data_IF_778560911609
#
_entry.id   IF_778560911609
#
_cell.length_a   1.000
_cell.length_b   1.000
_cell.length_c   1.000
_cell.angle_alpha   90.00
_cell.angle_beta   90.00
_cell.angle_gamma   90.00
#
_symmetry.space_group_name_H-M   'P 1'
#
loop_
_entity.id
_entity.type
_entity.pdbx_description
1 polymer ?
#
# COMPACT_ATOMS: atom_id res chain seq x y z
N UNK A 1 10.61 7.61 -5.10
CA UNK A 1 11.15 7.23 -6.64
C UNK A 1 9.90 6.99 -7.59
N UNK A 2 9.54 7.07 -8.62
CA UNK A 2 8.53 6.88 -9.68
C UNK A 2 8.52 6.31 -10.23
N UNK A 3 7.19 5.53 -10.84
CA UNK A 3 6.50 4.54 -11.00
C UNK A 3 7.08 4.31 -12.59
N UNK A 4 7.68 2.88 -12.69
CA UNK A 4 8.64 2.61 -13.98
C UNK A 4 7.88 2.57 -14.91
N UNK A 5 6.53 2.28 -14.91
CA UNK A 5 5.58 2.57 -16.00
C UNK A 5 5.21 4.25 -16.29
N UNK A 6 5.71 4.81 -15.65
CA UNK A 6 5.52 6.50 -15.80
C UNK A 6 6.26 6.70 -17.09
N UNK A 7 5.27 7.21 -18.52
CA UNK A 7 5.82 7.36 -19.84
C UNK A 7 5.47 9.11 -19.70
N UNK A 8 6.47 9.60 -20.55
CA UNK A 8 6.29 10.94 -20.88
C UNK A 8 5.76 11.17 -22.53
N UNK A 9 5.33 12.08 -23.00
CA UNK A 9 4.90 12.69 -24.06
C UNK A 9 4.95 13.61 -24.54
N UNK A 10 5.21 14.69 -25.54
CA UNK A 10 4.46 15.82 -26.32
C UNK A 10 3.05 15.79 -26.21
N UNK A 11 2.59 16.77 -25.61
CA UNK A 11 1.12 16.79 -26.41
C UNK A 11 1.21 18.44 -27.42
N UNK A 12 0.33 18.89 -28.47
CA UNK A 12 0.15 20.25 -28.79
C UNK A 12 -1.63 20.02 -28.84
N UNK A 13 -1.77 21.66 -28.56
CA UNK A 13 -3.15 21.94 -27.87
C UNK A 13 -3.48 23.74 -28.24
N UNK A 14 -4.62 23.88 -28.93
CA UNK A 14 -4.80 25.08 -29.91
C UNK A 14 -4.94 25.97 -28.05
N UNK A 15 -4.26 27.42 -28.10
CA UNK A 15 -4.27 28.17 -26.96
C UNK A 15 -5.69 28.66 -27.04
N UNK A 16 -6.66 29.05 -28.15
CA UNK A 16 -7.77 29.49 -28.12
C UNK A 16 -9.03 28.62 -28.15
N UNK A 17 -8.50 27.64 -28.55
CA UNK A 17 -10.40 26.77 -28.32
C UNK A 17 -10.34 25.68 -27.40
N UNK A 18 -9.17 25.34 -26.94
CA UNK A 18 -9.42 24.78 -25.20
C UNK A 18 -8.10 23.58 -25.69
N UNK A 19 -8.31 23.29 -24.01
CA UNK A 19 -7.25 21.73 -24.16
C UNK A 19 -7.10 20.38 -24.45
N UNK A 20 -8.10 20.22 -25.85
CA UNK A 20 -8.02 18.68 -26.34
C UNK A 20 -6.50 18.74 -26.65
N UNK A 21 -5.80 17.67 -25.53
CA UNK A 21 -4.42 17.33 -25.65
C UNK A 21 -4.60 16.46 -27.09
N UNK A 22 -3.34 16.73 -28.21
CA UNK A 22 -3.58 15.93 -28.82
C UNK A 22 -1.46 15.55 -29.20
N UNK A 23 -1.05 13.77 -28.93
CA UNK A 23 0.06 13.50 -28.94
C UNK A 23 0.44 13.70 -30.11
N UNK A 24 1.99 14.92 -29.99
CA UNK A 24 3.00 15.42 -31.06
C UNK A 24 3.32 14.06 -31.74
N UNK A 25 3.51 13.85 -32.87
CA UNK A 25 3.75 12.09 -33.55
C UNK A 25 4.57 13.01 -34.59
N UNK A 26 5.99 12.72 -35.29
CA UNK A 26 6.69 13.00 -35.81
C UNK A 26 6.31 12.47 -37.50
N UNK A 27 5.34 11.63 -37.63
CA UNK A 27 4.71 11.66 -38.69
C UNK A 27 3.73 11.96 -39.30
N UNK A 28 3.24 13.64 -38.58
CA UNK A 28 1.85 13.83 -39.05
C UNK A 28 2.51 15.60 -38.72
N UNK A 29 3.95 16.24 -38.67
CA UNK A 29 3.92 17.35 -38.91
C UNK A 29 3.63 18.28 -39.85
N UNK A 30 3.46 18.00 -41.18
CA UNK A 30 2.89 18.40 -42.20
C UNK A 30 1.69 18.26 -42.50
N UNK A 31 0.87 17.53 -42.17
CA UNK A 31 -0.55 17.17 -42.14
C UNK A 31 -1.28 17.82 -41.50
N UNK A 32 -1.05 18.24 -40.14
CA UNK A 32 -1.87 19.18 -39.35
C UNK A 32 -1.48 20.54 -39.72
N UNK A 33 -3.20 21.29 -39.65
CA UNK A 33 -3.27 22.74 -39.83
C UNK A 33 -2.59 23.67 -39.52
N UNK A 34 -2.37 22.97 -37.94
CA UNK A 34 -1.36 24.17 -36.88
C UNK A 34 0.05 23.70 -37.17
N UNK A 35 0.54 23.28 -37.68
CA UNK A 35 2.25 22.83 -37.86
C UNK A 35 2.57 23.80 -39.09
N UNK A 36 1.56 23.84 -40.49
CA UNK A 36 1.80 24.05 -41.25
C UNK A 36 1.22 26.17 -41.46
N UNK A 37 2.01 26.25 -42.81
CA UNK A 37 0.91 27.38 -42.97
C UNK A 37 -0.32 27.36 -42.98
N UNK A 38 -0.97 26.79 -43.38
CA UNK A 38 -2.45 26.15 -43.32
C UNK A 38 -3.16 27.03 -42.48
N UNK A 39 -2.50 27.55 -41.42
CA UNK A 39 -2.89 27.87 -40.42
C UNK A 39 -3.67 28.98 -40.40
N UNK A 40 -2.77 30.11 -41.39
CA UNK A 40 -3.93 31.20 -41.91
C UNK A 40 -5.03 31.21 -42.14
N UNK A 41 -5.76 30.24 -42.70
CA UNK A 41 -5.97 29.72 -43.32
C UNK A 41 -8.02 29.81 -41.92
N UNK A 42 -7.34 29.58 -40.73
CA UNK A 42 -7.70 29.50 -39.57
C UNK A 42 -8.84 30.32 -39.12
N UNK A 43 -10.37 29.94 -38.76
CA UNK A 43 -11.19 31.16 -38.31
C UNK A 43 -10.79 31.47 -37.14
N UNK A 44 -9.87 30.82 -36.20
CA UNK A 44 -9.73 31.64 -34.53
C UNK A 44 -8.58 32.30 -34.44
N UNK A 45 -7.95 32.19 -35.93
CA UNK A 45 -6.62 33.21 -35.96
C UNK A 45 -6.68 34.09 -37.08
N UNK A 46 -7.14 34.29 -38.06
CA UNK A 46 -6.84 34.82 -39.30
C UNK A 46 -7.11 36.12 -39.30
N UNK A 47 -8.15 36.69 -37.77
CA UNK A 47 -8.69 38.16 -37.42
C UNK A 47 -7.68 38.48 -36.59
N UNK A 48 -6.22 38.03 -36.15
CA UNK A 48 -5.71 38.61 -34.84
C UNK A 48 -3.94 38.31 -35.52
N UNK A 49 -4.32 38.00 -36.86
CA UNK A 49 -2.53 37.37 -37.38
C UNK A 49 -1.91 39.30 -38.13
N UNK A 50 -1.16 39.72 -37.51
CA UNK A 50 -0.64 40.63 -38.60
C UNK A 50 0.44 40.61 -39.83
N UNK A 51 -0.60 41.22 -40.92
CA UNK A 51 -0.43 41.14 -42.05
C UNK A 51 1.50 40.71 -42.35
N UNK A 52 1.99 39.64 -42.93
CA UNK A 52 3.33 39.08 -43.40
C UNK A 52 3.74 38.46 -42.34
N UNK A 53 3.24 37.73 -41.21
CA UNK A 53 3.71 36.60 -40.77
C UNK A 53 4.35 35.68 -41.18
N UNK A 54 5.80 35.63 -41.16
CA UNK A 54 6.85 34.41 -41.31
C UNK A 54 6.54 33.10 -40.60
N UNK A 55 6.09 32.98 -39.51
CA UNK A 55 6.17 31.55 -38.96
C UNK A 55 5.57 30.54 -39.54
N UNK A 56 6.31 29.64 -39.36
CA UNK A 56 5.84 28.31 -40.15
C UNK A 56 4.96 27.43 -39.42
N UNK A 57 4.49 27.75 -38.33
CA UNK A 57 3.30 27.37 -37.31
C UNK A 57 2.72 28.39 -36.78
N UNK A 58 1.42 27.85 -36.61
CA UNK A 58 0.23 28.69 -35.78
C UNK A 58 1.00 29.24 -34.23
N UNK A 59 0.81 30.93 -34.33
CA UNK A 59 1.32 30.93 -32.86
C UNK A 59 0.36 30.79 -31.80
N UNK A 60 -0.70 30.61 -31.79
CA UNK A 60 -1.19 29.48 -30.85
C UNK A 60 -1.38 28.56 -30.40
N UNK A 61 -0.55 27.59 -31.23
CA UNK A 61 -0.16 26.44 -30.90
C UNK A 61 0.66 26.53 -29.31
N UNK A 62 0.24 25.43 -28.69
CA UNK A 62 0.77 25.47 -27.38
C UNK A 62 1.42 23.73 -27.71
N UNK A 63 2.45 23.38 -27.32
CA UNK A 63 2.88 22.12 -26.79
C UNK A 63 3.41 21.98 -25.47
N UNK A 64 2.88 21.25 -24.67
CA UNK A 64 2.99 20.98 -22.77
C UNK A 64 3.23 19.74 -23.23
N UNK A 65 4.79 19.22 -21.85
CA UNK A 65 4.79 17.56 -21.23
C UNK A 65 3.58 16.97 -20.71
N UNK A 66 3.37 16.03 -20.97
CA UNK A 66 2.44 15.42 -20.22
C UNK A 66 2.65 13.92 -20.05
N UNK A 67 2.49 13.04 -18.65
CA UNK A 67 2.70 12.21 -18.08
C UNK A 67 1.37 11.07 -18.59
N UNK A 68 1.73 9.79 -18.81
CA UNK A 68 0.85 8.62 -19.02
C UNK A 68 1.25 7.21 -18.61
N UNK A 69 0.14 6.52 -17.93
CA UNK A 69 0.61 5.09 -17.54
C UNK A 69 0.63 4.42 -18.50
N UNK A 70 1.57 3.42 -18.72
CA UNK A 70 1.67 2.73 -19.90
C UNK A 70 0.88 1.37 -19.70
N UNK A 71 0.31 1.12 -18.56
CA UNK A 71 -0.42 0.01 -18.29
C UNK A 71 -1.62 0.30 -18.31
N UNK A 72 -2.02 1.50 -18.21
CA UNK A 72 -3.82 2.13 -18.68
C UNK A 72 -4.03 2.06 -19.77
N UNK A 73 -5.16 0.85 -19.92
CA UNK A 73 -5.80 0.29 -21.11
C UNK A 73 -6.38 1.94 -22.10
N UNK A 74 -6.48 2.72 -20.93
CA UNK A 74 -6.82 4.32 -21.49
C UNK A 74 -5.79 5.34 -21.20
N UNK A 75 -5.17 5.78 -22.14
CA UNK A 75 -4.20 6.78 -22.17
C UNK A 75 -4.81 8.30 -21.01
N UNK A 76 -4.88 8.70 -19.84
CA UNK A 76 -4.87 9.63 -19.23
C UNK A 76 -3.93 10.43 -19.36
N UNK A 77 -3.65 11.14 -20.31
CA UNK A 77 -2.52 12.27 -20.39
C UNK A 77 -3.18 13.69 -19.09
N UNK A 78 -1.82 13.77 -18.36
CA UNK A 78 -1.64 14.85 -17.20
C UNK A 78 -0.51 15.13 -17.30
N UNK A 79 -0.72 16.92 -17.54
CA UNK A 79 0.43 17.45 -17.23
C UNK A 79 1.64 17.72 -16.20
N UNK A 80 2.74 17.47 -16.59
CA UNK A 80 4.12 17.09 -16.11
C UNK A 80 4.34 18.07 -14.65
N UNK A 81 3.48 19.19 -14.13
CA UNK A 81 3.56 19.89 -13.21
C UNK A 81 2.82 19.59 -12.69
N UNK A 82 1.59 18.95 -12.84
CA UNK A 82 0.52 18.13 -12.05
C UNK A 82 1.02 16.71 -11.58
N UNK A 83 1.97 16.41 -12.57
CA UNK A 83 2.33 14.80 -12.12
C UNK A 83 2.84 14.45 -10.67
N UNK A 84 3.89 15.40 -9.91
CA UNK A 84 4.44 15.11 -8.81
C UNK A 84 3.64 14.87 -8.39
N UNK A 85 2.30 15.57 -8.20
CA UNK A 85 1.01 15.32 -7.52
C UNK A 85 0.53 13.86 -7.25
N UNK A 86 0.59 12.74 -8.58
CA UNK A 86 -0.09 12.16 -8.64
C UNK A 86 0.14 11.20 -8.06
N UNK A 87 -0.01 9.97 -7.78
CA UNK A 87 0.58 8.20 -7.61
C UNK A 87 1.99 7.66 -8.28
N UNK A 88 2.10 8.12 -9.29
CA UNK A 88 2.70 7.53 -10.12
C UNK A 88 4.10 8.38 -10.24
N UNK A 89 3.81 9.43 -9.43
CA UNK A 89 4.94 10.46 -9.67
C UNK A 89 5.85 10.74 -8.25
N UNK A 90 5.37 9.70 -7.50
CA UNK A 90 6.18 9.24 -6.27
C UNK A 90 5.61 7.80 -5.63
N UNK A 91 6.26 7.21 -4.41
CA UNK A 91 6.01 5.39 -4.30
C UNK A 91 4.65 5.21 -3.90
N UNK A 92 3.75 5.94 -3.93
CA UNK A 92 2.06 5.60 -4.35
C UNK A 92 1.83 4.34 -5.31
N UNK A 93 2.62 4.58 -6.09
CA UNK A 93 2.52 3.45 -7.44
C UNK A 93 2.58 1.68 -6.33
N UNK A 94 3.53 1.81 -5.70
CA UNK A 94 3.69 -0.02 -5.38
C UNK A 94 2.24 -0.39 -4.62
N UNK A 95 1.74 0.54 -4.32
CA UNK A 95 -0.20 -0.17 -3.97
C UNK A 95 -1.23 0.50 -5.12
N UNK A 96 -0.51 0.36 -6.65
CA UNK A 96 -1.83 1.01 -7.44
C UNK A 96 -2.22 -0.45 -8.25
N UNK A 97 -3.22 -1.23 -8.45
CA UNK A 97 -3.46 -2.08 -8.98
C UNK A 97 -2.94 -2.64 -9.84
N UNK A 98 -2.79 -2.07 -11.36
CA UNK A 98 -2.32 -2.00 -12.44
C UNK A 98 -0.61 -2.33 -12.31
N UNK A 99 -0.47 -1.63 -11.42
CA UNK A 99 1.12 -1.53 -10.95
C UNK A 99 1.43 -3.11 -10.28
N UNK A 100 0.97 -3.57 -9.53
CA UNK A 100 0.56 -4.73 -8.91
C UNK A 100 0.47 -5.74 -9.44
N UNK A 101 -0.53 -5.77 -10.15
CA UNK A 101 -0.80 -6.63 -11.74
C UNK A 101 0.13 -7.33 -12.17
N UNK A 102 0.44 -6.41 -13.33
CA UNK A 102 1.61 -6.15 -14.01
C UNK A 102 3.11 -6.57 -13.63
N UNK A 103 3.45 -5.87 -12.59
CA UNK A 103 4.91 -5.93 -12.58
C UNK A 103 5.11 -7.08 -11.20
N UNK A 104 4.44 -7.71 -10.73
CA UNK A 104 4.76 -8.65 -9.60
C UNK A 104 6.05 -8.23 -8.33
N UNK A 105 5.78 -7.01 -7.93
CA UNK A 105 6.96 -6.44 -7.46
C UNK A 105 7.58 -7.31 -6.29
N UNK A 106 6.46 -8.13 -5.71
CA UNK A 106 6.50 -8.79 -4.40
C UNK A 106 7.27 -10.30 -4.56
N UNK A 107 6.92 -11.01 -5.19
CA UNK A 107 6.67 -12.48 -5.95
C UNK A 107 8.85 -12.68 -5.91
N UNK A 108 9.37 -11.30 -6.05
CA UNK A 108 10.47 -11.33 -5.80
C UNK A 108 11.52 -11.45 -4.68
N UNK A 109 10.82 -11.11 -3.87
CA UNK A 109 11.60 -10.61 -2.40
C UNK A 109 11.38 -11.30 -1.62
N UNK A 110 10.91 -12.68 -1.67
CA UNK A 110 10.99 -13.31 -1.21
C UNK A 110 12.38 -14.58 -1.28
N UNK A 111 13.49 -14.03 -0.94
CA UNK A 111 14.58 -14.58 -1.39
C UNK A 111 14.38 -15.87 -0.09
N UNK A 112 14.66 -17.41 -0.43
CA UNK A 112 14.20 -18.38 0.56
C UNK A 112 15.06 -18.47 1.67
N UNK A 113 14.49 -18.15 2.69
CA UNK A 113 15.80 -18.29 4.36
C UNK A 113 16.96 -19.45 3.95
N UNK A 114 18.22 -19.37 3.89
CA UNK A 114 18.89 -20.37 3.62
C UNK A 114 18.92 -21.42 4.89
N UNK A 115 18.12 -20.81 5.93
CA UNK A 115 18.33 -21.75 7.40
C UNK A 115 16.58 -22.63 7.35
N UNK A 116 15.50 -21.69 6.46
CA UNK A 116 14.43 -22.31 6.98
C UNK A 116 14.37 -24.17 6.43
N UNK A 117 13.57 -25.05 7.48
CA UNK A 117 12.96 -26.13 7.26
C UNK A 117 12.21 -25.77 6.26
N UNK A 118 12.34 -26.80 5.52
CA UNK A 118 11.36 -27.41 4.02
C UNK A 118 10.06 -27.51 4.49
N UNK A 119 9.79 -27.82 5.39
CA UNK A 119 8.23 -28.57 6.28
C UNK A 119 8.06 -27.42 7.14
N UNK A 120 8.24 -25.92 7.10
CA UNK A 120 7.53 -25.06 7.81
C UNK A 120 7.09 -24.17 6.86
N UNK A 121 5.64 -24.36 7.07
CA UNK A 121 5.16 -23.06 6.15
C UNK A 121 5.13 -21.72 6.40
N UNK A 122 6.11 -21.36 5.57
CA UNK A 122 7.02 -19.65 5.32
C UNK A 122 5.38 -19.16 5.07
N UNK A 123 5.30 -18.18 6.40
CA UNK A 123 4.74 -17.23 6.87
C UNK A 123 5.38 -15.68 5.83
N UNK A 124 4.62 -15.32 4.69
CA UNK A 124 5.48 -14.48 3.62
C UNK A 124 5.60 -13.56 4.54
N UNK A 125 6.62 -12.67 4.72
CA UNK A 125 6.97 -11.58 5.29
C UNK A 125 8.18 -10.98 4.40
N UNK A 126 8.05 -9.67 3.36
CA UNK A 126 8.49 -8.76 2.92
C UNK A 126 9.65 -8.28 4.34
N UNK A 127 11.20 -8.36 3.04
CA UNK A 127 12.49 -7.36 3.84
C UNK A 127 12.05 -5.86 4.00
N UNK A 128 11.58 -5.47 2.69
CA UNK A 128 12.00 -4.16 2.52
C UNK A 128 10.22 -3.57 3.46
N UNK A 129 9.68 -4.02 4.00
CA UNK A 129 8.76 -3.28 5.13
C UNK A 129 9.75 -3.76 6.57
N UNK A 130 8.76 -2.59 7.68
CA UNK A 130 8.86 -2.37 8.92
C UNK A 130 8.11 -3.39 9.84
N UNK A 131 7.94 -4.22 10.87
CA UNK A 131 7.05 -5.03 11.38
C UNK A 131 7.13 -4.26 12.77
N UNK A 132 5.61 -3.86 13.42
CA UNK A 132 5.27 -3.90 14.79
C UNK A 132 4.73 -5.01 15.13
N UNK A 133 5.20 -5.16 16.43
CA UNK A 133 4.75 -6.26 17.60
C UNK A 133 3.74 -6.58 17.62
N UNK A 134 2.38 -6.13 17.10
CA UNK A 134 1.16 -6.29 16.97
C UNK A 134 0.64 -6.84 16.18
N UNK A 135 1.60 -7.16 14.80
CA UNK A 135 1.82 -7.60 13.59
C UNK A 135 0.74 -6.54 12.56
N UNK A 136 1.35 -5.45 13.16
CA UNK A 136 1.25 -4.33 11.65
C UNK A 136 2.46 -3.97 11.11
N UNK A 137 2.13 -4.48 9.62
CA UNK A 137 3.84 -3.80 8.67
C UNK A 137 3.00 -2.19 8.05
N UNK A 138 4.82 -1.87 8.11
CA UNK A 138 4.66 -0.36 7.90
C UNK A 138 6.05 -0.55 6.53
N UNK A 139 5.22 0.41 5.54
CA UNK A 139 6.41 0.72 4.29
C UNK A 139 6.56 1.99 3.93
N UNK A 140 7.58 2.56 4.37
CA UNK A 140 8.51 3.82 4.87
C UNK A 140 8.71 4.44 3.21
N UNK A 141 8.61 3.65 2.01
CA UNK A 141 8.68 4.39 0.72
C UNK A 141 10.01 5.22 0.73
N UNK A 142 9.45 6.32 0.28
CA UNK A 142 10.10 7.72 -0.05
C UNK A 142 10.71 8.17 1.55
N UNK A 143 10.07 7.95 2.80
CA UNK A 143 9.97 8.82 4.12
C UNK A 143 9.13 9.44 4.31
N UNK A 144 8.26 10.57 3.30
CA UNK A 144 7.47 10.87 3.63
C UNK A 144 6.03 10.57 3.62
N UNK A 145 5.37 9.45 3.51
CA UNK A 145 4.57 9.10 3.39
C UNK A 145 4.77 7.45 3.85
N UNK A 146 3.87 6.99 4.72
CA UNK A 146 3.69 5.38 5.68
C UNK A 146 2.64 5.16 5.13
N UNK A 147 2.64 3.46 4.15
CA UNK A 147 1.40 2.73 4.12
C UNK A 147 1.41 1.82 5.41
N UNK A 148 0.73 1.27 6.02
CA UNK A 148 0.21 0.39 7.52
C UNK A 148 -1.01 -0.61 6.97
N UNK A 149 -0.66 -1.81 7.23
CA UNK A 149 -1.50 -3.22 7.19
C UNK A 149 -1.32 -4.08 8.33
N UNK A 150 -1.73 -5.16 8.24
CA UNK A 150 -1.36 -6.15 8.94
C UNK A 150 -0.78 -7.55 8.31
N UNK A 151 0.11 -8.28 8.76
CA UNK A 151 0.72 -8.97 8.15
C UNK A 151 0.11 -10.40 8.11
N UNK A 152 0.74 -11.42 7.08
CA UNK A 152 0.50 -12.62 6.88
C UNK A 152 -0.17 -13.19 7.90
N UNK A 153 0.43 -12.79 9.27
CA UNK A 153 0.72 -14.03 10.25
C UNK A 153 -1.04 -13.58 11.09
N UNK A 154 -1.16 -12.29 10.74
CA UNK A 154 -2.77 -12.31 11.37
C UNK A 154 -3.89 -12.30 10.46
N UNK A 155 -3.59 -12.36 9.08
CA UNK A 155 -4.84 -13.33 8.02
C UNK A 155 -4.75 -14.23 7.53
N UNK A 156 -3.93 -14.90 8.57
CA UNK A 156 -3.27 -16.81 8.06
C UNK A 156 -3.88 -17.15 9.77
N UNK A 157 -3.66 -16.57 10.81
CA UNK A 157 -4.18 -17.13 12.42
C UNK A 157 -5.77 -16.66 12.05
N UNK A 158 -6.60 -16.22 12.10
CA UNK A 158 -7.75 -15.75 12.18
C UNK A 158 -8.73 -15.55 11.19
N UNK A 159 -8.06 -15.76 9.29
CA UNK A 159 -9.13 -15.84 8.58
C UNK A 159 -8.92 -14.56 7.52
N UNK A 160 -10.74 -15.09 6.66
CA UNK A 160 -11.24 -14.04 6.02
C UNK A 160 -11.45 -12.74 6.75
N UNK A 161 -11.30 -12.00 6.36
CA UNK A 161 -11.42 -10.28 6.69
C UNK A 161 -12.76 -10.11 6.36
N UNK A 162 -13.92 -9.75 7.35
CA UNK A 162 -15.40 -9.28 6.68
C UNK A 162 -15.50 -8.21 6.56
N UNK A 163 -14.85 -7.41 7.26
CA UNK A 163 -15.50 -5.62 7.62
C UNK A 163 -14.00 -5.25 7.75
N UNK A 164 -13.30 -3.79 7.23
CA UNK A 164 -13.12 -3.52 8.24
C UNK A 164 -13.64 -1.60 8.34
N UNK A 165 -13.36 -1.14 9.65
CA UNK A 165 -14.01 0.36 10.09
C UNK A 165 -12.92 1.32 10.54
N UNK A 166 -12.84 2.43 9.67
CA UNK A 166 -11.70 3.65 10.16
C UNK A 166 -12.52 4.46 10.67
N UNK A 167 -11.53 4.98 11.61
CA UNK A 167 -11.57 6.19 12.96
C UNK A 167 -12.35 7.19 11.67
N UNK A 168 -13.36 8.13 12.67
CA UNK A 168 -14.09 9.26 12.25
C UNK A 168 -13.26 10.62 12.19
N UNK A 169 -11.85 10.66 13.13
CA UNK A 169 -10.83 11.35 13.11
C UNK A 169 -10.22 11.25 12.47
N UNK A 170 -9.39 12.45 11.99
CA UNK A 170 -8.27 12.62 11.28
C UNK A 170 -7.24 13.28 11.43
N UNK A 171 -7.58 13.62 12.89
CA UNK A 171 -6.46 14.55 13.65
C UNK A 171 -5.01 13.73 13.80
N UNK A 172 -4.24 14.39 13.87
CA UNK A 172 -2.81 13.61 14.45
C UNK A 172 -2.91 12.99 15.78
N UNK A 173 -3.05 11.87 15.57
CA UNK A 173 -3.51 11.14 16.97
C UNK A 173 -2.56 9.30 16.36
N UNK A 174 -2.87 8.60 17.56
CA UNK A 174 -2.14 7.48 17.14
C UNK A 174 -4.25 6.41 16.74
N UNK A 175 -4.04 6.73 15.29
CA UNK A 175 -5.22 5.59 15.01
C UNK A 175 -5.68 4.48 15.11
N UNK A 176 -6.95 3.94 15.60
CA UNK A 176 -6.69 2.60 15.29
C UNK A 176 -7.96 2.16 14.64
N UNK A 177 -7.38 0.99 13.90
CA UNK A 177 -9.21 0.57 12.67
C UNK A 177 -9.54 -1.01 13.90
N UNK A 178 -10.52 -0.89 13.55
CA UNK A 178 -11.52 -2.21 13.53
C UNK A 178 -11.54 -3.23 12.70
N UNK A 179 -11.24 -4.32 12.66
CA UNK A 179 -10.98 -5.23 11.45
C UNK A 179 -12.12 -6.47 12.62
N UNK A 180 -12.98 -6.88 11.31
CA UNK A 180 -13.87 -7.81 11.56
C UNK A 180 -13.56 -9.33 10.98
N UNK A 181 -13.35 -10.14 12.17
CA UNK A 181 -13.26 -11.74 11.28
C UNK A 181 -13.89 -12.83 12.45
N UNK A 182 -15.13 -13.14 11.94
CA UNK A 182 -15.50 -14.40 12.54
C UNK A 182 -16.36 -13.87 13.30
N UNK A 183 -17.17 -12.93 12.97
CA UNK A 183 -18.35 -11.96 13.49
C UNK A 183 -18.06 -11.54 14.75
N UNK A 184 -16.73 -11.19 14.98
CA UNK A 184 -16.26 -10.55 15.82
C UNK A 184 -15.08 -9.04 15.22
N UNK A 185 -15.29 -8.03 16.28
CA UNK A 185 -14.46 -6.34 15.94
C UNK A 185 -13.13 -6.85 16.40
N UNK A 186 -11.87 -6.48 15.88
CA UNK A 186 -10.75 -6.33 16.65
C UNK A 186 -10.23 -5.35 16.32
N UNK A 187 -9.18 -4.62 17.66
CA UNK A 187 -8.96 -3.29 17.39
C UNK A 187 -7.74 -3.15 17.16
N UNK A 188 -7.05 -2.65 16.22
CA UNK A 188 -5.50 -2.63 15.93
C UNK A 188 -5.29 -1.24 15.68
N UNK A 189 -4.46 -0.96 17.00
CA UNK A 189 -3.94 0.59 17.25
C UNK A 189 -2.64 0.60 16.43
N UNK A 190 -2.57 1.86 15.86
CA UNK A 190 -1.53 2.01 15.40
C UNK A 190 -0.17 2.39 15.99
N UNK A 191 1.30 1.86 16.24
CA UNK A 191 1.87 1.70 16.60
C UNK A 191 2.70 3.04 16.55
N UNK A 192 2.03 4.30 16.19
CA UNK A 192 2.93 5.69 15.67
C UNK A 192 1.88 6.64 15.27
N UNK A 193 1.99 7.93 15.77
CA UNK A 193 0.93 8.79 15.55
C UNK A 193 0.98 9.03 13.84
N UNK A 194 -0.17 9.63 13.62
CA UNK A 194 0.24 9.55 11.79
C UNK A 194 -1.13 11.13 12.15
N UNK A 195 -0.93 12.28 10.56
CA UNK A 195 -1.26 13.53 10.44
C UNK A 195 -1.94 12.68 8.81
N UNK A 196 -2.73 13.90 8.29
CA UNK A 196 -2.53 13.36 6.94
C UNK A 196 -3.29 12.20 6.35
N UNK A 197 -4.45 11.56 7.49
CA UNK A 197 -4.42 9.68 7.61
C UNK A 197 -5.40 10.05 6.36
N UNK A 198 -5.43 8.56 5.46
CA UNK A 198 -6.23 8.23 3.85
C UNK A 198 -6.09 6.95 4.57
N UNK A 199 -7.39 6.53 4.50
CA UNK A 199 -7.67 5.05 4.50
C UNK A 199 -7.87 4.29 3.11
N UNK A 200 -7.74 3.28 3.47
CA UNK A 200 -7.47 2.30 2.34
C UNK A 200 -9.53 2.38 1.67
N UNK A 201 -9.65 3.01 0.88
CA UNK A 201 -11.19 3.02 -0.19
C UNK A 201 -11.73 2.02 -0.55
N UNK A 202 -10.93 1.01 -0.69
CA UNK A 202 -11.10 -0.13 -1.97
C UNK A 202 -11.90 -0.83 -0.39
N UNK A 203 -11.12 -0.97 0.80
CA UNK A 203 -11.46 -2.13 1.56
C UNK A 203 -13.04 -1.89 2.22
N UNK A 204 -13.76 -0.54 1.89
CA UNK A 204 -15.94 -0.48 2.07
C UNK A 204 -16.13 -1.15 0.95
N UNK A 205 -15.46 -1.81 -0.19
CA UNK A 205 -16.29 -2.57 -1.12
C UNK A 205 -15.76 -3.82 -1.16
N UNK A 206 -14.64 -4.26 -0.70
CA UNK A 206 -13.38 -6.01 -1.15
C UNK A 206 -13.02 -5.75 0.51
N UNK A 207 -13.13 -6.46 1.77
CA UNK A 207 -12.51 -6.04 2.59
C UNK A 207 -11.64 -7.53 2.84
N UNK A 208 -11.96 -8.89 1.81
CA UNK A 208 -11.18 -10.07 1.32
C UNK A 208 -9.94 -9.61 1.18
N UNK A 209 -9.66 -8.55 0.48
CA UNK A 209 -8.56 -8.09 -0.27
C UNK A 209 -7.35 -8.18 1.34
N UNK A 210 -7.47 -7.41 2.00
CA UNK A 210 -6.84 -7.52 3.37
C UNK A 210 -6.13 -9.27 3.66
N UNK A 211 -7.01 -9.73 3.69
CA UNK A 211 -6.48 -11.70 3.81
C UNK A 211 -5.73 -12.26 2.10
N UNK A 212 -6.19 -11.42 0.70
CA UNK A 212 -5.90 -12.09 -0.18
C UNK A 212 -4.82 -11.66 -0.65
N UNK A 213 -4.75 -10.34 -0.18
CA UNK A 213 -2.82 -9.68 -0.51
C UNK A 213 -2.89 -8.55 0.45
N UNK A 214 -2.26 -9.42 1.69
CA UNK A 214 -1.72 -8.18 2.89
C UNK A 214 -0.73 -7.74 2.86
N UNK A 215 0.18 -7.56 1.61
CA UNK A 215 0.89 -6.84 2.04
C UNK A 215 0.75 -5.56 0.83
N UNK A 216 0.01 -5.89 0.14
CA UNK A 216 -0.46 -5.06 -1.38
C UNK A 216 -1.57 -4.43 -1.46
N UNK A 217 -2.51 -4.95 -2.15
CA UNK A 217 -3.74 -4.05 -2.18
C UNK A 217 -4.68 -3.92 -0.73
N UNK A 218 -4.25 -4.87 0.34
CA UNK A 218 -4.52 -4.93 1.75
C UNK A 218 -4.20 -3.96 3.15
N UNK A 219 -2.79 -3.01 2.56
CA UNK A 219 -2.80 -2.03 3.13
C UNK A 219 -4.27 -0.88 3.78
N UNK A 220 -4.04 -0.78 4.72
CA UNK A 220 -5.06 -0.38 5.82
C UNK A 220 -5.40 1.10 6.13
N UNK A 221 -4.19 1.36 6.21
CA UNK A 221 -4.06 3.67 6.27
C UNK A 221 -2.77 3.59 5.88
N UNK A 222 -2.75 4.71 5.09
CA UNK A 222 -1.58 5.74 4.87
C UNK A 222 -1.45 7.19 5.58
N UNK A 223 -0.26 7.70 5.90
CA UNK A 223 -0.66 8.94 6.10
C UNK A 223 1.09 9.64 6.46
N UNK A 224 1.13 10.45 7.05
CA UNK A 224 2.43 11.11 7.46
C UNK A 224 3.14 11.27 8.91
N UNK A 225 4.23 10.54 9.22
CA UNK A 225 4.37 9.89 11.18
C UNK A 225 4.58 11.36 11.35
N UNK A 226 4.18 11.80 12.58
CA UNK A 226 4.12 12.55 13.45
C UNK A 226 5.43 12.17 14.40
N UNK A 227 6.30 12.91 14.93
CA UNK A 227 7.75 13.05 15.88
C UNK A 227 6.81 13.14 16.75
N UNK A 228 6.91 12.44 17.99
CA UNK A 228 6.42 12.93 19.37
C UNK A 228 7.47 13.99 20.09
N UNK A 229 6.88 15.07 20.58
CA UNK A 229 7.33 16.12 21.34
C UNK A 229 7.74 15.84 22.88
N UNK A 230 9.37 15.89 22.16
CA UNK A 230 9.90 15.60 23.79
C UNK A 230 11.22 14.52 23.55
N UNK A 231 11.29 13.53 22.33
CA UNK A 231 12.79 12.92 21.61
C UNK A 231 13.44 13.93 21.49
N UNK A 232 14.80 13.87 21.79
CA UNK A 232 15.87 14.43 20.70
C UNK A 232 15.64 13.98 19.34
N UNK A 233 15.98 15.37 18.48
CA UNK A 233 15.52 15.01 17.01
C UNK A 233 16.74 14.62 15.91
N UNK A 234 17.07 13.28 16.12
CA UNK A 234 17.32 12.32 15.30
C UNK A 234 16.24 11.88 14.47
N UNK A 235 17.20 11.67 13.06
CA UNK A 235 15.90 10.73 12.11
C UNK A 235 15.50 9.74 12.42
N UNK A 236 13.89 9.16 13.17
CA UNK A 236 13.32 8.30 13.43
C UNK A 236 13.67 7.35 14.73
N UNK A 237 12.65 7.19 15.75
CA UNK A 237 12.12 6.21 16.75
C UNK A 237 11.75 4.93 15.71
N UNK A 238 12.71 4.53 14.65
CA UNK A 238 12.71 3.43 14.05
C UNK A 238 12.83 2.15 15.14
N UNK A 239 13.28 2.37 16.16
CA UNK A 239 14.08 1.41 16.85
C UNK A 239 13.57 0.48 17.70
N UNK A 240 11.74 0.86 17.29
CA UNK A 240 10.89 -0.18 18.09
C UNK A 240 10.06 -1.19 17.00
N UNK A 241 10.40 -0.76 15.55
CA UNK A 241 9.75 -1.20 14.38
C UNK A 241 11.21 -2.41 14.05
N UNK A 242 10.69 -3.77 13.91
CA UNK A 242 11.80 -5.29 13.50
C UNK A 242 12.14 -5.14 11.58
N UNK A 243 12.80 -5.38 11.63
CA UNK A 243 13.09 -5.50 9.49
C UNK A 243 14.18 -6.57 9.58
N UNK A 244 13.95 -7.26 8.22
CA UNK A 244 14.93 -8.10 8.39
C UNK A 244 15.03 -9.36 8.67
N UNK A 245 16.46 -10.00 9.40
CA UNK A 245 16.76 -11.06 9.87
C UNK A 245 15.69 -10.88 11.40
N UNK A 246 15.92 -9.76 12.06
CA UNK A 246 15.42 -9.40 12.88
C UNK A 246 13.38 -9.62 13.20
N UNK A 247 13.22 -9.02 12.30
CA UNK A 247 11.61 -9.10 11.83
C UNK A 247 10.94 -11.17 11.48
N UNK A 248 12.22 -11.59 10.87
CA UNK A 248 11.86 -12.87 10.45
C UNK A 248 11.80 -14.04 11.39
N UNK A 249 13.20 -13.69 12.66
CA UNK A 249 13.16 -14.45 13.81
C UNK A 249 12.17 -14.23 14.36
N UNK A 250 11.99 -13.16 14.77
CA UNK A 250 10.59 -12.83 15.53
C UNK A 250 9.14 -13.37 15.19
N UNK A 251 9.16 -13.45 13.87
CA UNK A 251 7.52 -13.77 13.44
C UNK A 251 7.76 -15.76 13.54
N UNK A 252 9.02 -16.03 13.45
CA UNK A 252 9.60 -17.58 13.63
C UNK A 252 9.03 -18.25 15.24
N UNK A 253 9.33 -17.00 16.10
CA UNK A 253 8.99 -17.26 17.52
C UNK A 253 7.03 -17.18 17.53
N UNK A 254 6.52 -16.01 17.07
CA UNK A 254 5.16 -16.03 17.35
C UNK A 254 4.72 -17.16 16.63
N UNK A 255 4.58 -18.22 15.42
CA UNK A 255 4.12 -18.85 15.02
C UNK A 255 4.36 -20.29 16.54
N UNK A 256 5.48 -20.34 16.86
CA UNK A 256 5.73 -21.21 17.93
C UNK A 256 4.87 -20.57 19.18
N UNK A 257 5.13 -19.27 19.43
CA UNK A 257 4.17 -18.81 20.69
C UNK A 257 2.24 -19.42 20.11
N UNK A 258 1.77 -18.84 19.09
CA UNK A 258 0.47 -19.48 19.31
C UNK A 258 -0.04 -20.63 18.94
N UNK A 259 1.40 -21.66 18.14
CA UNK A 259 1.08 -23.12 18.71
C UNK A 259 1.01 -23.38 19.87
N UNK A 260 1.67 -23.08 20.76
CA UNK A 260 1.41 -23.29 22.31
C UNK A 260 0.16 -22.74 22.97
N UNK A 261 0.11 -21.44 22.75
CA UNK A 261 -1.04 -20.59 23.41
C UNK A 261 -2.65 -21.84 22.66
N UNK A 262 -2.48 -22.06 21.30
CA UNK A 262 -3.91 -22.69 20.99
C UNK A 262 -4.08 -24.25 21.80
N UNK A 263 -2.60 -24.75 22.14
CA UNK A 263 -2.85 -26.03 22.27
C UNK A 263 -2.85 -25.75 23.92
N UNK A 264 -2.25 -25.08 24.60
CA UNK A 264 -2.93 -24.88 26.15
C UNK A 264 -4.40 -24.79 26.24
N UNK A 265 -5.05 -23.56 25.21
CA UNK A 265 -6.37 -23.60 25.20
C UNK A 265 -7.20 -24.62 24.75
N UNK A 266 -6.66 -25.80 24.16
CA UNK A 266 -7.65 -26.86 23.65
C UNK A 266 -7.24 -28.15 24.86
N UNK A 267 -6.12 -27.86 26.06
CA UNK A 267 -6.18 -28.54 26.80
C UNK A 267 -7.22 -28.44 27.76
N UNK A 268 -7.68 -26.75 28.34
CA UNK A 268 -8.08 -26.24 29.17
C UNK A 268 -9.27 -27.10 28.79
N UNK A 269 -9.41 -27.24 27.74
CA UNK A 269 -11.45 -27.62 27.70
C UNK A 269 -11.19 -29.25 27.22
N UNK A 270 -10.26 -29.65 27.50
CA UNK A 270 -10.74 -31.32 27.64
C UNK A 270 -10.23 -31.39 28.75
N UNK A 271 -9.51 -31.19 29.94
CA UNK A 271 -10.27 -31.44 31.05
C UNK A 271 -8.41 -32.56 30.88
N UNK A 272 -8.43 -33.04 32.91
CA UNK A 272 -7.52 -33.43 33.28
C UNK A 272 -7.00 -35.39 32.31
N UNK A 273 -7.69 -35.47 31.52
CA UNK A 273 -7.29 -36.97 31.25
C UNK A 273 -7.19 -36.84 29.72
N UNK A 274 -7.11 -35.77 29.00
CA UNK A 274 -6.63 -36.24 27.50
C UNK A 274 -4.88 -36.43 27.63
N UNK A 275 -4.50 -37.92 26.73
CA UNK A 275 -3.20 -38.16 26.53
C UNK A 275 -2.98 -36.66 25.61
N UNK A 276 -1.42 -36.30 25.41
CA UNK A 276 -0.63 -35.75 24.85
C UNK A 276 -0.59 -36.15 23.42
N UNK A 277 -0.66 -35.82 22.51
CA UNK A 277 -1.20 -35.80 21.11
C UNK A 277 0.86 -35.40 20.73
N UNK A 278 1.68 -35.98 20.10
CA UNK A 278 2.59 -35.57 19.97
C UNK A 278 2.66 -35.81 18.29
N UNK A 279 1.89 -34.55 17.95
CA UNK A 279 1.98 -34.45 16.45
C UNK A 279 2.79 -32.69 16.67
N UNK A 280 3.93 -32.11 15.96
CA UNK A 280 4.31 -31.18 16.27
C UNK A 280 3.92 -30.00 15.45
N UNK A 281 2.61 -30.39 14.87
CA UNK A 281 1.88 -29.42 13.98
C UNK A 281 1.96 -28.24 14.69
N UNK A 282 2.00 -26.99 13.93
CA UNK A 282 2.00 -25.52 14.03
C UNK A 282 0.28 -25.12 13.93
N UNK A 283 -0.19 -24.45 14.49
CA UNK A 283 -1.26 -23.76 14.45
C UNK A 283 -1.70 -23.21 12.91
N UNK A 284 -2.50 -23.90 12.09
CA UNK A 284 -2.39 -23.63 10.89
C UNK A 284 -3.94 -23.40 10.11
N UNK A 285 -4.51 -22.34 9.51
CA UNK A 285 -5.81 -21.91 9.22
C UNK A 285 -6.66 -21.21 9.85
N UNK A 286 -7.82 -20.80 9.45
CA UNK A 286 -9.07 -19.90 10.61
C UNK A 286 -9.16 -20.31 11.75
N UNK A 287 -8.86 -19.79 12.68
CA UNK A 287 -8.82 -20.21 14.53
C UNK A 287 -10.59 -19.30 14.25
N UNK A 288 -10.40 -18.33 13.84
CA UNK A 288 -11.66 -17.68 13.91
C UNK A 288 -13.14 -18.58 14.60
N UNK A 289 -13.10 -19.61 13.43
CA UNK A 289 -14.29 -20.79 13.32
C UNK A 289 -13.47 -21.91 14.32
N UNK A 290 -12.84 -22.02 14.59
CA UNK A 290 -12.32 -22.78 15.44
C UNK A 290 -12.35 -22.78 17.21
N UNK A 291 -12.42 -21.52 17.57
CA UNK A 291 -12.09 -21.08 18.68
C UNK A 291 -13.38 -20.71 19.39
N UNK A 292 -13.94 -20.59 20.29
CA UNK A 292 -14.94 -19.57 20.72
C UNK A 292 -14.46 -18.26 21.37
N UNK A 293 -15.59 -16.91 21.40
CA UNK A 293 -15.43 -15.61 21.50
C UNK A 293 -14.40 -15.29 22.58
N UNK A 294 -14.07 -16.10 23.62
CA UNK A 294 -13.47 -15.65 25.02
C UNK A 294 -11.93 -16.05 24.26
N UNK A 295 -11.75 -17.26 23.84
CA UNK A 295 -10.45 -17.48 23.63
C UNK A 295 -10.24 -16.87 22.33
N UNK A 296 -10.84 -16.14 21.81
CA UNK A 296 -10.32 -15.68 20.10
C UNK A 296 -9.84 -14.40 20.90
N UNK A 297 -11.15 -13.81 21.94
CA UNK A 297 -10.27 -12.07 22.75
C UNK A 297 -9.58 -12.69 23.26
N UNK A 298 -8.94 -13.53 23.94
CA UNK A 298 -7.53 -13.86 24.81
C UNK A 298 -6.42 -13.54 23.67
N UNK A 299 -6.71 -14.48 22.09
CA UNK A 299 -5.54 -14.27 21.07
C UNK A 299 -5.58 -13.11 20.86
N UNK A 300 -6.47 -12.15 20.49
CA UNK A 300 -6.26 -10.73 20.28
C UNK A 300 -5.30 -9.70 21.17
N UNK A 301 -5.62 -10.03 22.39
CA UNK A 301 -4.83 -9.38 23.31
C UNK A 301 -3.05 -10.01 23.64
N UNK A 302 -2.96 -11.16 23.45
CA UNK A 302 -2.11 -11.89 23.33
C UNK A 302 -0.96 -11.53 22.01
N UNK A 303 -1.30 -11.55 21.17
CA UNK A 303 -0.56 -11.18 19.78
C UNK A 303 -1.03 -9.88 19.07
N UNK A 304 -2.43 -9.57 18.96
CA UNK A 304 -2.59 -8.15 18.03
C UNK A 304 -2.80 -7.09 18.78
N UNK A 305 -2.92 -6.81 20.11
CA UNK A 305 -2.89 -5.83 21.24
C UNK A 305 -1.68 -4.94 21.26
N UNK A 306 -1.47 -3.52 20.76
CA UNK A 306 -0.35 -2.18 21.09
C UNK A 306 -0.53 -2.61 22.56
N UNK A 307 0.92 -3.30 22.83
CA UNK A 307 1.09 -3.43 24.43
C UNK A 307 2.45 -1.83 24.75
N UNK A 308 1.65 -1.01 25.40
CA UNK A 308 2.46 0.14 25.66
C UNK A 308 3.63 -0.28 26.73
N UNK A 309 5.15 -0.12 26.19
CA UNK A 309 6.13 -0.28 26.70
C UNK A 309 7.01 -1.75 27.32
N UNK A 310 8.13 -1.59 26.98
CA UNK A 310 9.01 -2.77 27.94
C UNK A 310 9.50 -3.71 26.64
N UNK A 311 10.98 -3.93 26.52
CA UNK A 311 11.53 -4.80 26.00
C UNK A 311 11.42 -6.29 27.20
N UNK A 312 10.32 -7.10 26.79
CA UNK A 312 10.74 -8.38 27.33
C UNK A 312 11.91 -8.90 27.32
N UNK A 313 13.01 -9.17 28.57
CA UNK A 313 14.27 -9.55 27.95
C UNK A 313 14.11 -11.27 27.77
#
# INVERSE_FOLDING_TARGET
MHCPFLRKLNVKYCGLYGMKLIPLSADNDTAERCLSRAWLECSLVRDSVEPGAQQDHCPNLCVEDVHYCDLAPVRKLVPCNKAAASRCGGDGHRYCDLYLAMAEPRSRTTAPDPGADPTDIAIEQPDDLAYARNHLWLDEGDGRRVHIGVDAFFTGTLGKVEAVTFPARRAAARPSVLIRVGGMDLEMVLPLALREIEPNAHLAVAPSIVSDDPYGRGWLIAGVPVAEPGADAGPTETSHFLRGTAARRWMRRERDRLTGFVHACLDERRGSEAGLSTDGGHADGDLSALLDRRTLVRLHHEFFALRDGGIPE
#
